data_IF_651834152383
#
_entry.id   IF_651834152383
#
_cell.length_a   1.000
_cell.length_b   1.000
_cell.length_c   1.000
_cell.angle_alpha   90.00
_cell.angle_beta   90.00
_cell.angle_gamma   90.00
#
_symmetry.space_group_name_H-M   'P 1'
#
loop_
_entity.id
_entity.type
_entity.pdbx_description
1 polymer ?
#
# COMPACT_ATOMS: atom_id res chain seq x y z
N UNK A 1 0.88 4.74 -38.46
CA UNK A 1 1.86 5.54 -38.61
C UNK A 1 1.84 6.60 -37.62
N UNK A 2 2.26 6.90 -37.12
CA UNK A 2 2.52 8.64 -36.49
C UNK A 2 3.15 9.25 -37.27
N UNK A 3 2.23 10.86 -37.26
CA UNK A 3 2.86 11.52 -37.99
C UNK A 3 3.83 12.89 -37.37
N UNK A 4 3.56 12.90 -35.92
CA UNK A 4 4.34 13.68 -35.36
C UNK A 4 4.95 13.18 -34.19
N UNK A 5 4.19 11.66 -33.99
CA UNK A 5 4.95 11.58 -32.20
C UNK A 5 3.90 9.86 -31.61
N UNK A 6 4.44 9.18 -30.64
CA UNK A 6 3.75 8.30 -29.90
C UNK A 6 3.49 8.54 -28.43
N UNK A 7 2.46 8.79 -28.07
CA UNK A 7 2.45 8.95 -26.44
C UNK A 7 2.17 7.64 -25.29
N UNK A 8 2.95 7.24 -24.93
CA UNK A 8 2.49 5.74 -23.99
C UNK A 8 1.67 6.67 -22.91
N UNK A 9 0.47 5.70 -22.41
CA UNK A 9 -0.05 6.24 -21.27
C UNK A 9 -0.46 5.03 -20.61
N UNK A 10 0.34 3.94 -21.15
CA UNK A 10 -0.85 2.63 -20.67
C UNK A 10 -0.44 1.74 -19.30
N UNK A 11 0.05 2.59 -18.39
CA UNK A 11 0.55 2.50 -16.65
C UNK A 11 1.15 1.50 -16.22
N UNK A 12 1.10 1.27 -14.96
CA UNK A 12 2.52 0.37 -15.22
C UNK A 12 2.42 -0.74 -14.90
N UNK A 13 2.73 -1.95 -14.19
CA UNK A 13 3.00 -3.22 -14.43
C UNK A 13 2.81 -4.43 -12.78
N UNK A 14 2.11 -3.44 -12.36
CA UNK A 14 1.49 -3.87 -11.15
C UNK A 14 0.42 -5.25 -11.42
N UNK A 15 0.27 -5.79 -12.18
CA UNK A 15 -1.12 -6.77 -12.47
C UNK A 15 -0.28 -7.64 -13.56
N UNK A 16 1.44 -7.46 -13.80
CA UNK A 16 1.55 -8.77 -14.77
C UNK A 16 3.13 -9.58 -12.80
N UNK A 17 2.50 -10.65 -13.14
CA UNK A 17 3.13 -11.17 -12.17
C UNK A 17 4.51 -11.81 -12.02
N UNK A 18 5.34 -11.84 -13.71
CA UNK A 18 6.58 -12.13 -13.81
C UNK A 18 7.33 -10.63 -13.78
N UNK A 19 6.85 -9.63 -14.11
CA UNK A 19 7.33 -8.27 -13.97
C UNK A 19 7.41 -8.16 -12.73
N UNK A 20 6.56 -8.22 -11.96
CA UNK A 20 6.72 -8.64 -10.18
C UNK A 20 7.63 -8.64 -9.94
N UNK A 21 7.96 -10.30 -10.02
CA UNK A 21 9.05 -11.17 -9.47
C UNK A 21 11.06 -10.62 -10.48
N UNK A 22 10.29 -9.98 -11.42
CA UNK A 22 11.71 -9.21 -11.81
C UNK A 22 12.43 -8.30 -11.13
N UNK A 23 10.92 -7.32 -11.12
CA UNK A 23 11.75 -5.88 -10.44
C UNK A 23 11.05 -5.37 -9.13
N UNK A 24 10.33 -6.22 -8.37
CA UNK A 24 9.64 -5.75 -7.35
C UNK A 24 10.68 -6.32 -5.74
N UNK A 25 10.20 -6.13 -4.52
CA UNK A 25 10.66 -6.38 -3.50
C UNK A 25 9.87 -7.78 -3.26
N UNK A 26 10.59 -8.68 -2.41
CA UNK A 26 9.99 -10.15 -2.22
C UNK A 26 9.23 -10.71 -1.06
N UNK A 27 8.55 -11.40 -0.58
CA UNK A 27 7.87 -11.87 -1.62
C UNK A 27 6.78 -10.80 -2.33
N UNK A 28 5.94 -10.96 -3.67
CA UNK A 28 5.26 -10.28 -4.15
C UNK A 28 4.29 -10.97 -4.85
N UNK A 29 2.59 -10.42 -4.57
CA UNK A 29 2.01 -11.64 -5.68
C UNK A 29 0.91 -10.15 -6.38
N UNK A 30 0.48 -10.78 -8.03
CA UNK A 30 -0.01 -9.50 -8.49
C UNK A 30 -1.63 -9.58 -7.73
N UNK A 31 -2.28 -10.32 -6.79
CA UNK A 31 -3.52 -10.28 -6.08
C UNK A 31 -3.12 -9.06 -5.50
N UNK A 32 -2.78 -8.95 -4.90
CA UNK A 32 -2.47 -7.99 -3.46
C UNK A 32 -2.95 -6.51 -4.25
N UNK A 33 -2.53 -6.37 -5.32
CA UNK A 33 -2.29 -4.53 -5.96
C UNK A 33 -3.88 -4.00 -5.82
N UNK A 34 -4.09 -3.15 -5.00
CA UNK A 34 -5.45 -2.35 -6.02
C UNK A 34 -5.55 -1.66 -6.93
N UNK A 35 -4.63 -1.90 -8.00
CA UNK A 35 -4.86 -1.51 -9.16
C UNK A 35 -5.37 -1.64 -10.36
N UNK A 36 -5.99 -1.04 -11.54
CA UNK A 36 -6.38 -1.56 -12.66
C UNK A 36 -5.85 -2.85 -13.22
N UNK A 37 -6.94 -4.08 -13.92
CA UNK A 37 -6.12 -5.03 -14.30
C UNK A 37 -5.38 -4.82 -15.49
N UNK A 38 -5.33 -4.04 -16.09
CA UNK A 38 -4.76 -3.43 -17.44
C UNK A 38 -3.50 -2.84 -17.30
N UNK A 39 -2.77 -2.96 -15.77
CA UNK A 39 -1.45 -2.23 -15.59
C UNK A 39 -0.67 -3.94 -15.75
N UNK A 40 -0.86 -4.09 -17.03
CA UNK A 40 0.55 -4.91 -17.19
C UNK A 40 2.08 -5.11 -18.15
N UNK A 41 2.28 -3.61 -17.94
CA UNK A 41 3.48 -3.31 -18.57
C UNK A 41 3.68 -3.22 -19.69
N UNK A 42 2.83 -3.08 -20.74
CA UNK A 42 2.97 -3.65 -22.18
C UNK A 42 3.81 -2.95 -22.96
N UNK A 43 4.07 -1.44 -22.12
CA UNK A 43 5.21 -0.39 -23.05
C UNK A 43 6.78 -0.98 -22.71
N UNK A 44 6.99 -2.14 -22.20
CA UNK A 44 8.21 -1.99 -21.05
C UNK A 44 9.25 -2.89 -22.42
N UNK A 45 8.86 -3.86 -23.01
CA UNK A 45 9.96 -4.44 -24.01
C UNK A 45 9.49 -3.18 -25.07
N UNK A 46 8.78 -3.23 -25.45
CA UNK A 46 9.23 -2.46 -27.07
C UNK A 46 9.56 -0.96 -26.77
N UNK A 47 9.75 -0.55 -25.58
CA UNK A 47 10.30 0.98 -24.89
C UNK A 47 11.88 0.26 -24.80
N UNK A 48 12.45 -0.87 -24.44
CA UNK A 48 13.37 -1.47 -23.97
C UNK A 48 14.42 -1.73 -25.48
N UNK A 49 13.85 -1.65 -26.36
CA UNK A 49 13.51 -2.34 -27.98
C UNK A 49 14.48 -0.80 -28.79
N UNK A 50 13.66 0.18 -28.36
CA UNK A 50 13.68 1.62 -28.84
C UNK A 50 15.16 2.00 -28.26
N UNK A 51 16.24 1.75 -27.00
CA UNK A 51 16.73 2.30 -26.43
C UNK A 51 16.51 2.92 -25.23
N UNK A 52 15.10 2.91 -24.50
CA UNK A 52 14.78 3.75 -23.60
C UNK A 52 15.07 3.73 -22.23
N UNK A 53 16.14 4.46 -21.86
CA UNK A 53 15.98 4.39 -20.23
C UNK A 53 15.27 4.31 -19.09
N UNK A 54 15.05 3.45 -18.02
CA UNK A 54 14.04 3.18 -17.27
C UNK A 54 14.84 3.86 -15.79
N UNK A 55 13.83 3.67 -14.95
CA UNK A 55 14.49 4.12 -13.24
C UNK A 55 13.25 3.94 -12.71
N UNK A 56 13.14 3.51 -11.08
CA UNK A 56 12.84 3.68 -10.30
C UNK A 56 11.67 1.85 -10.69
N UNK A 57 12.60 1.04 -11.29
CA UNK A 57 11.55 0.31 -11.44
C UNK A 57 11.51 -1.04 -10.34
N UNK A 58 11.97 -1.16 -9.40
CA UNK A 58 11.86 -1.86 -7.71
C UNK A 58 11.06 -1.08 -7.49
N UNK A 59 10.38 0.18 -7.67
CA UNK A 59 9.41 1.03 -6.52
C UNK A 59 7.63 1.11 -6.70
N UNK A 60 7.11 0.92 -6.00
CA UNK A 60 5.55 1.01 -6.20
C UNK A 60 4.57 2.17 -4.93
N UNK A 61 3.68 2.52 -5.86
CA UNK A 61 2.97 3.14 -5.02
C UNK A 61 2.15 2.30 -3.78
N UNK A 62 2.90 2.27 -2.69
CA UNK A 62 2.82 1.03 -1.60
C UNK A 62 0.93 1.28 -1.09
N UNK A 63 0.30 0.26 -0.66
CA UNK A 63 -0.84 0.39 -0.37
C UNK A 63 -1.29 -1.27 0.58
N UNK A 64 -1.15 -0.80 1.93
CA UNK A 64 -1.52 -2.11 2.46
C UNK A 64 -2.92 -2.69 2.29
N UNK A 65 -2.94 -4.12 1.78
CA UNK A 65 -4.68 -4.51 1.83
C UNK A 65 -4.64 -5.71 2.12
N UNK A 66 -5.84 -5.82 2.46
CA UNK A 66 -6.77 -7.49 2.82
C UNK A 66 -7.88 -7.70 1.56
N UNK A 67 -7.09 -9.26 1.66
CA UNK A 67 -7.88 -9.69 0.49
C UNK A 67 -9.34 -10.54 1.08
N UNK A 68 -10.25 -10.46 0.18
CA UNK A 68 -11.52 -11.15 0.74
C UNK A 68 -11.37 -12.58 0.07
N UNK A 69 -12.52 -13.02 -0.54
CA UNK A 69 -12.76 -14.91 -0.62
C UNK A 69 -12.27 -14.96 -2.10
N UNK A 70 -12.52 -13.65 -2.72
CA UNK A 70 -12.51 -13.78 -4.06
C UNK A 70 -10.72 -13.16 -4.14
N UNK A 71 -10.15 -13.48 -3.41
CA UNK A 71 -9.10 -12.65 -3.67
C UNK A 71 -8.83 -11.07 -4.01
N UNK A 72 -10.14 -10.15 -4.02
CA UNK A 72 -9.97 -9.32 -4.46
C UNK A 72 -9.35 -8.00 -3.05
N UNK A 73 -8.49 -7.03 -3.24
CA UNK A 73 -7.65 -6.21 -2.67
C UNK A 73 -8.77 -5.18 -1.78
N UNK A 74 -8.60 -5.10 -0.66
CA UNK A 74 -9.38 -3.85 0.16
C UNK A 74 -7.91 -3.05 0.37
N UNK A 75 -7.90 -2.14 -0.07
CA UNK A 75 -6.70 -0.91 0.42
C UNK A 75 -7.48 -0.46 1.90
N UNK A 76 -6.56 -0.69 2.85
CA UNK A 76 -6.80 0.01 4.19
C UNK A 76 -5.38 1.57 4.27
N UNK A 77 -7.03 2.38 4.00
CA UNK A 77 -6.15 3.94 3.54
C UNK A 77 -6.69 4.28 5.15
N UNK A 78 -7.74 4.14 5.41
CA UNK A 78 -8.04 5.04 7.22
C UNK A 78 -8.04 3.62 8.38
N UNK A 79 -8.83 2.51 7.84
CA UNK A 79 -8.55 1.74 8.62
C UNK A 79 -7.41 1.09 9.56
N UNK A 80 -6.21 1.52 9.83
CA UNK A 80 -4.80 1.72 9.90
C UNK A 80 -4.64 2.78 10.77
N UNK A 81 -5.23 3.63 11.07
CA UNK A 81 -5.70 4.51 11.91
C UNK A 81 -6.75 4.83 12.47
N UNK A 82 -7.30 3.89 12.81
CA UNK A 82 -8.49 3.23 13.62
C UNK A 82 -8.07 3.07 15.08
N UNK A 83 -8.05 4.23 16.18
CA UNK A 83 -7.74 4.10 17.67
C UNK A 83 -7.67 2.48 18.18
N UNK A 84 -7.96 1.50 18.46
CA UNK A 84 -8.42 0.79 18.86
C UNK A 84 -8.11 -0.34 17.89
N UNK A 85 -6.98 -0.53 16.77
CA UNK A 85 -6.61 -1.34 16.16
C UNK A 85 -5.05 -1.35 16.22
N UNK A 86 -4.21 -2.22 16.30
CA UNK A 86 -2.68 -2.84 16.11
C UNK A 86 -2.58 -3.76 14.57
N UNK A 87 -1.31 -3.75 14.15
CA UNK A 87 -1.07 -4.75 13.26
C UNK A 87 0.20 -5.30 14.07
N UNK A 88 0.16 -6.47 14.08
CA UNK A 88 0.84 -7.56 14.30
C UNK A 88 2.10 -8.53 13.11
N UNK A 89 3.36 -8.65 13.43
CA UNK A 89 3.79 -9.73 12.26
C UNK A 89 3.53 -11.25 13.03
N UNK A 90 4.17 -11.97 12.04
CA UNK A 90 3.52 -13.82 12.58
C UNK A 90 4.27 -13.83 14.02
N UNK A 91 4.80 -13.05 14.64
CA UNK A 91 5.44 -12.93 16.13
C UNK A 91 4.28 -12.56 16.85
N UNK A 92 3.73 -11.78 16.93
CA UNK A 92 2.57 -10.91 17.57
C UNK A 92 3.37 -9.87 18.33
N UNK A 93 4.29 -8.92 17.00
CA UNK A 93 4.94 -7.92 17.75
C UNK A 93 4.71 -6.92 16.47
N UNK A 94 4.51 -5.79 17.37
CA UNK A 94 3.97 -4.22 16.55
C UNK A 94 5.88 -3.90 16.30
N UNK A 95 5.34 -3.19 15.10
CA UNK A 95 7.20 -3.13 14.19
C UNK A 95 6.72 -1.68 13.20
N UNK A 96 5.91 -1.04 13.98
CA UNK A 96 6.05 -0.20 12.98
C UNK A 96 4.60 1.38 13.63
N UNK A 97 4.37 2.19 13.08
CA UNK A 97 3.39 3.41 13.38
C UNK A 97 1.98 2.82 12.57
N UNK A 98 0.74 2.27 12.93
CA UNK A 98 0.55 2.06 11.69
C UNK A 98 -0.67 3.39 11.21
N UNK A 99 -0.62 4.12 11.47
CA UNK A 99 -1.18 5.49 11.05
C UNK A 99 -0.53 6.51 10.02
N UNK A 100 1.06 5.46 9.65
CA UNK A 100 1.71 6.74 9.38
C UNK A 100 1.63 6.53 7.66
N UNK A 101 2.21 7.18 6.82
CA UNK A 101 1.91 6.79 5.34
C UNK A 101 1.94 5.93 4.78
N UNK A 102 0.98 5.38 3.82
CA UNK A 102 0.35 3.99 3.68
C UNK A 102 1.71 3.86 2.56
N UNK A 103 2.33 4.63 1.85
CA UNK A 103 3.47 4.13 0.99
C UNK A 103 4.79 3.49 2.11
N UNK A 104 5.01 4.63 3.10
CA UNK A 104 6.32 3.98 4.10
C UNK A 104 5.86 3.13 4.57
N UNK A 105 4.53 2.70 4.81
CA UNK A 105 4.11 1.05 5.60
C UNK A 105 4.63 0.19 5.28
N UNK A 106 4.30 0.16 3.70
CA UNK A 106 5.06 -0.95 2.75
C UNK A 106 6.29 -1.51 2.93
N UNK A 107 7.68 0.07 2.43
CA UNK A 107 8.27 0.17 2.43
C UNK A 107 9.03 -0.63 4.42
N UNK A 108 8.54 -0.34 5.51
CA UNK A 108 9.02 -0.51 6.84
C UNK A 108 8.28 -2.33 7.01
N UNK A 109 7.07 -2.75 6.08
CA UNK A 109 6.86 -3.94 6.09
C UNK A 109 7.82 -4.74 5.42
N UNK A 110 8.25 -4.61 4.62
CA UNK A 110 9.44 -5.46 3.66
C UNK A 110 10.78 -4.87 4.62
N UNK A 111 11.34 -4.11 4.93
CA UNK A 111 11.84 -4.17 5.91
C UNK A 111 12.39 -4.87 6.67
N UNK A 112 10.91 -4.73 7.36
CA UNK A 112 10.83 -5.83 9.10
C UNK A 112 10.81 -7.56 8.51
N UNK A 113 9.97 -7.52 7.11
CA UNK A 113 10.47 -9.18 6.64
C UNK A 113 11.82 -9.57 6.48
N UNK A 114 12.68 -9.03 5.98
CA UNK A 114 13.84 -9.06 5.69
C UNK A 114 15.03 -9.27 7.45
N UNK A 115 14.31 -8.08 8.18
CA UNK A 115 15.12 -8.35 9.95
C UNK A 115 14.57 -9.39 10.42
N UNK A 116 13.05 -10.26 10.37
CA UNK A 116 12.88 -10.78 11.17
C UNK A 116 12.84 -12.29 10.12
N UNK A 117 13.48 -12.52 9.12
CA UNK A 117 13.80 -14.08 8.51
C UNK A 117 12.21 -14.16 8.13
N UNK A 118 11.65 -13.43 7.41
CA UNK A 118 10.46 -13.63 6.84
C UNK A 118 8.88 -13.56 7.38
N UNK A 119 9.00 -13.21 8.36
CA UNK A 119 7.87 -12.66 9.48
C UNK A 119 6.96 -11.58 9.66
N UNK A 120 7.03 -10.68 8.45
CA UNK A 120 5.74 -9.85 8.33
C UNK A 120 5.21 -9.66 7.15
N UNK A 121 5.50 -10.74 6.15
CA UNK A 121 4.46 -11.06 4.84
C UNK A 121 4.24 -12.50 5.07
N UNK A 122 2.81 -12.41 5.60
CA UNK A 122 1.58 -11.00 6.29
C UNK A 122 1.77 -11.23 7.06
N UNK A 123 1.18 -9.89 8.00
CA UNK A 123 0.99 -9.37 8.91
C UNK A 123 -0.38 -9.60 9.21
N UNK A 124 -0.73 -9.18 10.53
CA UNK A 124 -2.14 -9.21 11.27
C UNK A 124 -2.46 -8.06 11.29
N UNK A 125 -3.70 -7.56 11.20
CA UNK A 125 -4.53 -6.33 11.98
C UNK A 125 -5.39 -6.84 12.96
N UNK A 126 -5.26 -6.34 14.34
CA UNK A 126 -6.24 -7.31 14.92
C UNK A 126 -7.04 -5.37 15.62
N UNK A 127 -8.49 -6.11 15.91
CA UNK A 127 -9.48 -5.20 16.50
C UNK A 127 -10.47 -5.90 17.19
N UNK A 128 -11.01 -5.22 18.17
CA UNK A 128 -12.17 -6.04 19.08
C UNK A 128 -13.32 -5.47 18.42
N UNK A 129 -14.65 -6.29 19.53
CA UNK A 129 -15.95 -5.75 18.78
C UNK A 129 -16.08 -4.59 19.28
N UNK A 130 -15.53 -3.40 19.96
CA UNK A 130 -16.22 -1.98 19.97
C UNK A 130 -15.50 -1.32 19.32
N UNK A 131 -14.10 -1.67 18.48
CA UNK A 131 -13.79 -1.16 16.94
C UNK A 131 -14.84 -1.52 15.88
N UNK A 132 -15.21 -2.99 16.00
CA UNK A 132 -17.01 -2.68 14.96
C UNK A 132 -17.66 -1.79 15.10
N UNK A 133 -17.83 -1.73 16.26
CA UNK A 133 -18.97 -1.09 16.45
C UNK A 133 -19.12 0.20 16.36
N UNK A 134 -18.14 1.24 16.01
CA UNK A 134 -17.51 2.83 16.19
C UNK A 134 -17.13 3.07 14.69
N UNK A 135 -16.12 2.23 14.19
CA UNK A 135 -15.42 2.61 13.44
C UNK A 135 -16.21 2.17 11.81
N UNK A 136 -16.32 2.37 10.77
CA UNK A 136 -16.29 2.16 9.06
C UNK A 136 -15.23 0.98 9.51
N UNK A 137 -14.93 -0.30 8.89
CA UNK A 137 -14.12 -1.11 9.01
C UNK A 137 -13.90 -1.82 8.10
N UNK A 138 -12.93 -2.23 6.72
CA UNK A 138 -12.63 -2.93 5.59
C UNK A 138 -14.21 -2.98 4.91
N UNK A 139 -15.32 -1.54 4.60
CA UNK A 139 -16.05 -1.63 4.53
C UNK A 139 -17.57 -2.00 5.10
N UNK A 140 -17.65 -2.40 6.19
CA UNK A 140 -18.86 -2.45 6.93
C UNK A 140 -18.67 -1.41 7.71
N UNK A 141 -20.12 -0.72 7.64
CA UNK A 141 -20.76 0.34 8.39
C UNK A 141 -20.45 -0.26 10.46
N UNK A 142 -20.63 0.77 10.83
CA UNK A 142 -20.36 0.34 12.76
C UNK A 142 -21.48 -0.17 12.80
N UNK A 143 -21.47 -1.78 13.55
CA UNK A 143 -22.26 -2.68 13.92
C UNK A 143 -23.10 -3.70 12.86
N UNK A 144 -22.56 -3.37 11.73
CA UNK A 144 -22.32 -3.98 10.40
C UNK A 144 -21.80 -5.98 10.95
N UNK A 145 -22.30 -6.64 10.81
CA UNK A 145 -21.57 -7.64 10.60
C UNK A 145 -20.57 -8.26 9.37
N UNK A 146 -19.39 -9.37 9.10
CA UNK A 146 -18.29 -8.92 8.08
C UNK A 146 -19.26 -10.24 7.43
N UNK A 147 -19.33 -10.07 5.86
CA UNK A 147 -19.99 -11.06 5.35
C UNK A 147 -20.19 -12.26 5.85
N UNK A 148 -20.40 -13.32 5.64
CA UNK A 148 -20.64 -14.89 6.16
C UNK A 148 -19.70 -15.69 5.70
N UNK A 149 -19.45 -15.25 4.28
CA UNK A 149 -18.28 -15.93 3.55
C UNK A 149 -17.06 -15.40 3.84
N UNK A 150 -17.08 -14.15 4.75
CA UNK A 150 -15.50 -14.34 5.46
C UNK A 150 -15.19 -15.04 6.32
N UNK A 151 -16.17 -15.72 7.38
CA UNK A 151 -16.06 -16.30 8.32
C UNK A 151 -15.82 -17.78 7.71
N UNK A 152 -16.84 -18.36 6.79
CA UNK A 152 -16.60 -19.42 6.02
C UNK A 152 -15.32 -19.71 5.42
N UNK A 153 -14.81 -18.90 4.36
CA UNK A 153 -12.96 -18.94 4.27
C UNK A 153 -12.35 -18.30 4.45
N UNK A 154 -12.31 -18.29 6.33
CA UNK A 154 -11.23 -17.92 6.87
C UNK A 154 -10.46 -16.52 6.97
N UNK A 155 -11.18 -15.40 6.29
CA UNK A 155 -10.77 -14.55 5.94
C UNK A 155 -10.49 -13.48 6.97
N UNK A 156 -11.52 -13.81 8.15
CA UNK A 156 -11.85 -13.27 9.56
C UNK A 156 -11.50 -13.94 10.49
N UNK A 157 -10.36 -14.01 11.39
CA UNK A 157 -10.37 -14.84 12.44
C UNK A 157 -11.00 -14.29 13.76
N UNK A 158 -11.88 -15.18 14.32
CA UNK A 158 -12.56 -14.67 15.48
C UNK A 158 -12.13 -15.48 16.83
N UNK A 159 -12.07 -14.87 17.99
CA UNK A 159 -11.76 -15.31 19.30
C UNK A 159 -12.52 -14.92 20.41
N UNK A 160 -13.23 -15.44 21.38
CA UNK A 160 -13.94 -14.72 22.56
C UNK A 160 -12.75 -14.71 23.27
N UNK A 161 -11.69 -14.70 23.38
CA UNK A 161 -10.40 -14.44 24.51
C UNK A 161 -8.82 -14.51 23.18
N UNK A 162 -7.82 -13.48 23.80
CA UNK A 162 -6.95 -13.54 22.65
C UNK A 162 -5.89 -14.94 22.67
N UNK A 163 -6.19 -15.95 23.65
CA UNK A 163 -5.62 -17.09 23.66
C UNK A 163 -6.65 -17.51 22.39
N UNK A 164 -7.89 -17.77 22.10
CA UNK A 164 -8.48 -18.25 21.18
C UNK A 164 -8.22 -17.90 19.82
N UNK A 165 -7.75 -16.47 19.60
CA UNK A 165 -7.40 -15.64 18.46
C UNK A 165 -5.91 -16.04 17.85
N UNK A 166 -5.00 -16.51 19.10
CA UNK A 166 -3.80 -17.01 18.40
C UNK A 166 -4.05 -18.06 18.49
N UNK A 167 -4.62 -18.66 18.88
CA UNK A 167 -4.64 -20.39 18.01
C UNK A 167 -4.98 -20.09 16.68
N UNK A 168 -5.92 -19.45 16.41
CA UNK A 168 -6.09 -19.22 14.81
C UNK A 168 -5.37 -18.56 13.96
N UNK A 169 -4.78 -18.23 14.59
CA UNK A 169 -3.63 -17.08 13.44
C UNK A 169 -2.75 -17.46 13.65
N UNK A 170 -2.20 -18.83 14.15
CA UNK A 170 -0.32 -19.36 14.73
C UNK A 170 0.40 -18.12 15.28
N UNK A 171 -0.03 -17.09 15.85
CA UNK A 171 0.76 -16.28 16.54
C UNK A 171 1.08 -17.02 18.15
N UNK A 172 2.23 -16.94 18.19
CA UNK A 172 2.54 -16.85 19.83
C UNK A 172 1.79 -16.18 20.72
N UNK A 173 1.06 -16.94 21.71
CA UNK A 173 0.36 -16.39 22.71
C UNK A 173 1.21 -15.07 23.75
N UNK A 174 2.34 -15.75 24.05
CA UNK A 174 3.09 -15.09 24.85
C UNK A 174 3.08 -13.67 24.26
N UNK A 175 3.52 -13.80 23.40
CA UNK A 175 3.82 -12.12 22.85
C UNK A 175 2.55 -11.55 22.03
N UNK A 176 1.85 -12.08 21.84
CA UNK A 176 0.37 -11.15 21.16
C UNK A 176 -0.28 -10.36 22.75
N UNK A 177 -0.52 -11.64 23.77
CA UNK A 177 -0.50 -10.80 24.63
C UNK A 177 -0.02 -9.64 25.27
N UNK A 178 1.38 -10.21 25.66
CA UNK A 178 2.68 -8.77 25.82
C UNK A 178 2.28 -7.32 25.13
N UNK A 179 1.79 -8.23 23.62
CA UNK A 179 2.10 -6.69 22.66
C UNK A 179 0.71 -5.99 22.67
N UNK A 180 -0.08 -6.40 23.04
CA UNK A 180 -1.90 -5.95 23.57
C UNK A 180 -1.61 -5.62 24.69
N UNK A 181 -1.07 -6.07 25.90
CA UNK A 181 -1.08 -4.90 27.48
C UNK A 181 -0.31 -3.69 26.60
N UNK A 182 0.76 -4.00 26.48
CA UNK A 182 1.60 -2.96 26.22
C UNK A 182 0.86 -1.79 25.31
N UNK A 183 -0.08 -2.17 23.77
CA UNK A 183 -0.42 -1.17 23.23
C UNK A 183 -1.51 -0.50 24.17
N UNK A 184 -2.28 -0.88 25.09
CA UNK A 184 -3.31 -1.00 26.49
C UNK A 184 -3.20 -0.31 27.29
N UNK A 185 -1.61 -0.03 27.31
CA UNK A 185 -1.30 0.64 28.17
C UNK A 185 -0.68 2.15 27.92
N UNK A 186 -0.39 1.92 26.31
CA UNK A 186 -0.11 3.33 25.83
C UNK A 186 -1.21 4.09 25.43
N UNK A 187 -2.64 3.23 25.11
CA UNK A 187 -3.87 3.71 24.89
C UNK A 187 -3.96 4.65 26.34
N UNK A 188 -3.78 4.03 27.44
CA UNK A 188 -4.57 4.61 28.33
C UNK A 188 -3.57 5.97 28.71
N UNK A 189 -2.15 6.04 28.43
CA UNK A 189 -1.47 6.99 28.70
C UNK A 189 -2.11 8.08 27.92
N UNK A 190 -2.23 7.93 26.53
CA UNK A 190 -2.30 8.69 24.87
C UNK A 190 -0.95 8.48 24.59
N UNK A 191 0.23 7.87 24.65
CA UNK A 191 1.25 7.98 24.30
C UNK A 191 1.86 6.52 23.71
N UNK A 192 2.04 6.42 22.30
CA UNK A 192 3.01 5.19 21.85
C UNK A 192 4.30 5.52 21.83
N UNK A 193 5.10 5.27 22.97
CA UNK A 193 6.29 5.27 23.10
C UNK A 193 7.22 4.14 22.52
N UNK A 194 6.77 3.51 21.42
CA UNK A 194 7.60 2.56 20.34
C UNK A 194 7.77 2.93 19.77
N UNK A 195 6.45 3.46 18.71
CA UNK A 195 6.57 3.96 17.12
C UNK A 195 5.98 5.20 17.21
N UNK A 196 5.69 5.95 18.21
CA UNK A 196 5.05 7.71 17.88
C UNK A 196 3.71 7.65 17.61
N UNK A 197 2.69 6.32 17.24
CA UNK A 197 1.37 6.72 16.92
C UNK A 197 0.48 7.87 17.07
N UNK A 198 -0.05 8.40 16.48
CA UNK A 198 -0.91 9.89 17.20
C UNK A 198 0.25 10.86 17.53
N UNK A 199 1.19 11.41 16.95
CA UNK A 199 1.99 11.98 17.39
C UNK A 199 2.33 13.43 16.32
N UNK A 200 1.98 13.31 15.40
CA UNK A 200 1.75 14.03 14.10
C UNK A 200 0.73 14.08 13.43
N UNK A 201 0.14 15.21 12.89
CA UNK A 201 -1.06 15.54 12.24
C UNK A 201 -1.14 14.63 10.99
N UNK A 202 -0.44 14.19 10.49
CA UNK A 202 -0.57 13.15 9.37
C UNK A 202 -1.30 12.13 10.13
N UNK A 203 -1.21 11.20 11.03
CA UNK A 203 -1.43 10.24 11.96
C UNK A 203 -3.19 10.62 12.26
N UNK A 204 -3.27 11.89 12.61
CA UNK A 204 -4.99 12.57 13.34
C UNK A 204 -5.82 12.09 12.09
N UNK A 205 -5.59 12.43 11.21
CA UNK A 205 -6.32 12.86 9.49
C UNK A 205 -7.47 12.00 9.66
N UNK A 206 -7.28 10.36 10.55
CA UNK A 206 -8.23 9.27 9.88
C UNK A 206 -8.35 9.15 11.21
N UNK A 207 -8.22 9.29 12.70
CA UNK A 207 -8.03 9.34 13.98
C UNK A 207 -9.25 9.73 14.57
N UNK A 208 -9.79 9.28 15.35
CA UNK A 208 -11.08 9.46 16.04
C UNK A 208 -10.85 11.08 16.94
N UNK A 209 -11.43 12.14 16.48
CA UNK A 209 -10.88 13.34 17.50
C UNK A 209 -11.73 13.59 18.34
N UNK A 210 -12.43 12.62 19.13
CA UNK A 210 -13.04 12.50 20.62
C UNK A 210 -12.14 11.99 22.23
N UNK A 211 -11.04 11.53 21.26
CA UNK A 211 -9.93 10.53 22.07
C UNK A 211 -8.71 11.49 22.40
N UNK A 212 -8.00 10.99 23.75
CA UNK A 212 -6.76 11.90 24.50
C UNK A 212 -6.08 12.30 23.33
N UNK A 213 -5.72 10.81 22.58
CA UNK A 213 -4.79 10.81 21.09
C UNK A 213 -6.03 9.69 20.01
N UNK A 214 -5.79 10.64 18.93
CA UNK A 214 -7.22 10.47 17.75
C UNK A 214 -6.70 8.70 17.28
N UNK A 215 -5.71 8.05 17.53
CA UNK A 215 -5.08 7.06 17.24
C UNK A 215 -5.08 6.01 18.16
N UNK A 216 -5.10 6.01 19.53
CA UNK A 216 -4.87 5.05 20.25
C UNK A 216 -6.13 5.25 21.53
N UNK A 217 -6.98 3.99 21.49
CA UNK A 217 -7.93 3.33 21.93
C UNK A 217 -7.62 2.20 22.32
N UNK A 218 -8.10 1.25 23.87
CA UNK A 218 -7.78 -0.15 23.49
C UNK A 218 -8.43 -1.32 23.19
N UNK A 219 -7.65 -2.03 22.86
CA UNK A 219 -8.00 -3.18 22.39
C UNK A 219 -8.74 -4.26 23.93
N UNK A 220 -10.07 -4.18 24.26
CA UNK A 220 -10.13 -5.28 25.36
C UNK A 220 -11.64 -5.52 25.34
N UNK A 221 -12.43 -5.09 23.95
CA UNK A 221 -14.05 -5.86 24.13
C UNK A 221 -14.21 -7.05 23.40
N UNK A 222 -14.03 -8.03 23.80
CA UNK A 222 -14.51 -9.49 23.15
C UNK A 222 -15.66 -9.61 22.16
N UNK A 223 -15.92 -10.08 21.41
CA UNK A 223 -14.99 -11.13 20.55
C UNK A 223 -13.87 -10.29 19.66
N UNK A 224 -12.65 -10.38 19.66
CA UNK A 224 -11.65 -10.18 18.79
C UNK A 224 -11.52 -10.70 17.51
N UNK A 225 -11.09 -9.83 16.85
CA UNK A 225 -11.07 -10.19 15.14
C UNK A 225 -9.68 -9.47 14.76
N UNK A 226 -9.28 -11.00 13.68
CA UNK A 226 -7.90 -10.69 12.65
C UNK A 226 -8.08 -11.08 11.65
N UNK A 227 -7.15 -9.89 10.38
CA UNK A 227 -7.35 -10.22 9.15
C UNK A 227 -5.79 -10.07 8.68
N UNK A 228 -5.14 -10.44 7.67
CA UNK A 228 -4.22 -10.80 6.70
C UNK A 228 -3.88 -9.18 6.34
N UNK A 229 -2.43 -9.12 6.51
CA UNK A 229 -2.58 -7.39 5.93
C UNK A 229 -1.35 -7.93 4.77
N UNK A 230 -1.24 -7.61 4.14
CA UNK A 230 -0.78 -7.87 2.73
C UNK A 230 0.09 -7.17 1.74
N UNK A 231 1.41 -6.84 1.59
CA UNK A 231 1.56 -5.41 0.69
C UNK A 231 1.52 -5.29 -0.56
N UNK A 232 0.26 -4.73 -0.56
CA UNK A 232 -0.16 -4.07 -1.79
C UNK A 232 0.49 -2.56 -2.86
N UNK A 233 -0.18 -2.69 -3.74
CA UNK A 233 -0.08 -1.26 -3.83
C UNK A 233 -0.85 -0.84 -4.67
N UNK A 234 -1.07 0.63 -5.61
CA UNK A 234 -1.77 1.66 -6.07
C UNK A 234 -1.67 1.09 -7.32
N UNK A 235 -0.23 0.69 -7.97
CA UNK A 235 0.60 0.56 -9.23
C UNK A 235 2.24 1.16 -9.03
N UNK A 236 2.51 0.71 -9.96
CA UNK A 236 4.68 0.69 -9.64
C UNK A 236 4.48 2.22 -10.00
N UNK A 237 5.84 2.74 -9.62
CA UNK A 237 6.33 3.93 -9.92
C UNK A 237 7.12 3.34 -10.98
N UNK A 238 8.22 2.84 -11.60
CA UNK A 238 9.14 2.33 -12.37
C UNK A 238 8.43 2.39 -13.85
N UNK A 239 9.26 2.81 -14.57
CA UNK A 239 9.00 3.12 -16.24
C UNK A 239 10.12 3.74 -17.05
N UNK A 240 9.96 4.43 -17.95
CA UNK A 240 10.67 4.90 -18.62
C UNK A 240 11.03 6.64 -18.53
N UNK A 241 12.16 7.22 -18.33
CA UNK A 241 12.75 8.39 -17.75
C UNK A 241 12.40 9.17 -19.01
N UNK A 242 11.80 10.34 -18.53
CA UNK A 242 11.18 11.43 -19.53
C UNK A 242 12.12 12.79 -18.67
N UNK A 243 12.51 13.79 -19.86
CA UNK A 243 12.35 14.98 -19.74
C UNK A 243 11.39 16.11 -19.59
N UNK A 244 11.86 17.05 -19.58
CA UNK A 244 11.09 18.18 -18.88
C UNK A 244 9.59 18.91 -20.26
N UNK A 245 10.02 18.22 -21.45
CA UNK A 245 8.85 18.11 -22.52
C UNK A 245 8.12 16.84 -22.63
N UNK A 246 8.00 16.20 -21.51
CA UNK A 246 7.44 14.58 -21.69
C UNK A 246 8.18 13.02 -22.87
N UNK A 247 9.48 13.66 -23.23
CA UNK A 247 10.03 12.83 -24.26
C UNK A 247 10.47 11.82 -23.56
N UNK A 248 11.18 10.43 -23.96
CA UNK A 248 11.67 9.47 -23.56
C UNK A 248 12.82 9.59 -23.78
N UNK A 249 13.63 9.78 -22.62
CA UNK A 249 15.43 9.17 -22.96
C UNK A 249 15.51 8.26 -23.44
N UNK A 250 17.32 8.35 -23.20
CA UNK A 250 17.99 7.01 -23.76
C UNK A 250 19.24 6.68 -22.63
N UNK A 251 19.85 6.00 -22.80
CA UNK A 251 20.75 5.72 -21.55
C UNK A 251 21.91 7.20 -21.52
N UNK A 252 22.24 7.42 -22.56
CA UNK A 252 23.07 8.50 -22.87
C UNK A 252 22.42 10.18 -22.28
N UNK A 253 21.02 10.19 -22.28
CA UNK A 253 20.10 11.16 -22.13
C UNK A 253 19.65 11.64 -22.87
N UNK A 254 19.96 10.87 -24.42
CA UNK A 254 19.17 11.92 -25.39
C UNK A 254 17.80 11.28 -25.47
N UNK A 255 17.09 12.23 -26.43
CA UNK A 255 15.72 11.94 -26.16
C UNK A 255 15.34 11.39 -27.56
N UNK A 256 14.30 10.39 -27.15
CA UNK A 256 14.07 9.33 -28.55
C UNK A 256 13.29 9.95 -29.67
N UNK A 257 13.21 10.43 -30.70
CA UNK A 257 12.28 11.37 -31.81
C UNK A 257 11.12 11.01 -31.34
N UNK A 258 10.02 11.80 -31.38
CA UNK A 258 8.84 11.72 -31.50
C UNK A 258 8.03 10.20 -31.04
N UNK A 259 8.74 10.08 -29.50
CA UNK A 259 7.93 9.41 -28.15
C UNK A 259 8.13 10.10 -26.86
N UNK A 260 7.19 9.63 -26.56
CA UNK A 260 6.90 10.53 -25.38
C UNK A 260 6.29 9.73 -24.21
N UNK A 261 5.75 9.94 -22.80
CA UNK A 261 5.42 9.35 -21.74
C UNK A 261 4.53 10.02 -20.48
N UNK A 262 3.70 9.20 -20.12
CA UNK A 262 3.17 10.10 -18.61
C UNK A 262 2.50 9.17 -18.12
N UNK A 263 2.32 9.26 -16.43
CA UNK A 263 1.69 8.70 -16.02
C UNK A 263 2.44 7.12 -15.37
N UNK A 264 1.94 6.43 -14.96
CA UNK A 264 2.99 5.30 -14.76
C UNK A 264 3.43 4.55 -15.30
N UNK A 265 3.58 5.14 -16.66
CA UNK A 265 4.73 4.04 -17.68
C UNK A 265 6.08 5.08 -17.65
N UNK A 266 5.80 6.41 -17.09
CA UNK A 266 7.17 6.89 -17.33
C UNK A 266 7.59 6.58 -15.66
N UNK A 267 8.58 6.71 -14.96
CA UNK A 267 9.44 7.14 -13.81
C UNK A 267 9.48 7.94 -13.11
N UNK A 268 8.60 7.70 -12.42
CA UNK A 268 8.14 9.00 -11.33
C UNK A 268 9.04 10.02 -11.01
N UNK A 269 8.66 11.26 -11.41
CA UNK A 269 9.02 12.10 -10.81
C UNK A 269 8.84 12.59 -9.31
N UNK A 270 8.24 11.89 -8.66
CA UNK A 270 8.14 12.16 -7.12
C UNK A 270 9.32 11.38 -6.50
N UNK A 271 10.14 10.59 -7.24
CA UNK A 271 11.19 9.21 -6.80
C UNK A 271 10.42 8.39 -6.00
N UNK A 272 11.61 8.31 -4.91
CA UNK A 272 11.15 6.61 -3.85
C UNK A 272 9.86 7.75 -3.06
N UNK A 273 9.61 8.69 -2.72
CA UNK A 273 8.75 9.00 -2.11
C UNK A 273 6.88 9.24 -2.50
N UNK A 274 6.64 9.39 -1.53
CA UNK A 274 4.89 9.75 -1.81
C UNK A 274 4.48 11.03 -0.85
N UNK A 275 3.87 11.95 -1.79
CA UNK A 275 4.16 13.32 -1.27
C UNK A 275 1.88 13.04 -0.93
N UNK A 276 1.36 12.17 -1.17
CA UNK A 276 -0.12 12.21 -0.84
C UNK A 276 -1.07 11.94 -2.11
N UNK A 277 -2.22 11.89 -1.92
CA UNK A 277 -3.19 11.43 -2.79
C UNK A 277 -3.15 12.30 -4.14
N UNK A 278 -2.98 12.48 -5.37
CA UNK A 278 -3.12 12.75 -6.74
C UNK A 278 -1.34 12.84 -6.70
N UNK A 279 -0.33 11.88 -6.36
CA UNK A 279 0.69 12.50 -6.84
C UNK A 279 1.26 11.12 -8.22
N UNK A 280 0.45 10.29 -8.90
CA UNK A 280 0.00 9.63 -9.93
C UNK A 280 -0.77 10.71 -10.54
N UNK A 281 -1.92 10.81 -10.62
CA UNK A 281 -2.85 11.62 -11.92
C UNK A 281 -2.40 13.06 -12.03
N UNK A 282 -1.53 13.95 -10.93
CA UNK A 282 -1.18 14.88 -11.26
C UNK A 282 -0.04 14.99 -12.59
N UNK A 283 0.82 14.53 -12.07
CA UNK A 283 1.79 14.56 -12.96
C UNK A 283 1.76 13.96 -14.22
N UNK A 284 0.71 12.35 -13.98
CA UNK A 284 0.06 11.75 -15.57
C UNK A 284 -0.49 13.16 -16.42
N UNK A 285 -1.66 13.66 -16.09
CA UNK A 285 -2.29 14.82 -16.38
C UNK A 285 -1.60 16.27 -16.86
N UNK A 286 -0.48 16.60 -16.48
CA UNK A 286 0.78 17.56 -16.81
C UNK A 286 1.75 16.95 -18.01
N UNK A 287 2.07 16.17 -17.47
CA UNK A 287 2.94 15.82 -18.56
C UNK A 287 2.54 15.10 -19.92
N UNK A 288 1.48 14.51 -19.54
CA UNK A 288 0.26 14.42 -20.70
C UNK A 288 0.08 15.55 -21.88
N UNK A 289 0.01 17.01 -21.15
CA UNK A 289 -0.49 17.85 -21.51
C UNK A 289 0.59 18.73 -22.42
N UNK A 290 1.80 18.41 -21.40
CA UNK A 290 3.26 19.11 -22.07
C UNK A 290 3.53 18.66 -22.97
N UNK A 291 3.07 16.78 -23.15
CA UNK A 291 3.59 16.33 -24.32
C UNK A 291 2.83 16.12 -25.82
N UNK A 292 1.57 17.14 -25.48
CA UNK A 292 0.34 17.51 -26.82
C UNK A 292 1.20 18.43 -26.90
N UNK A 293 1.47 19.15 -26.08
CA UNK A 293 1.91 20.85 -26.39
C UNK A 293 3.25 21.07 -27.40
N UNK A 294 4.33 19.94 -26.80
CA UNK A 294 5.36 19.85 -27.73
C UNK A 294 5.31 19.16 -28.75
N UNK A 295 4.65 18.29 -28.88
CA UNK A 295 4.09 17.39 -30.19
C UNK A 295 3.81 18.10 -31.33
N UNK A 296 2.41 19.33 -31.03
CA UNK A 296 2.12 19.94 -31.68
C UNK A 296 3.18 20.84 -32.85
N UNK A 297 4.51 21.45 -31.97
CA UNK A 297 5.81 22.40 -32.29
C UNK A 297 6.38 21.75 -33.34
N UNK A 298 6.03 19.94 -33.22
CA UNK A 298 7.35 19.83 -34.43
C UNK A 298 6.91 19.96 -35.54
N UNK A 299 8.00 19.73 -36.17
CA UNK A 299 7.48 20.13 -37.86
C UNK A 299 6.90 18.77 -38.64
N UNK A 300 6.13 18.23 -38.94
CA UNK A 300 6.01 17.32 -40.17
C UNK A 300 7.24 16.41 -41.05
#
# INVERSE_FOLDING_TARGET
>A
KANRGVMLGAGGFSQDQEKRQQYLPHPTNKEWPSSPPGQTGDIIEPAKKLGAKFDLMGHVWGAPSVLDHHNKPFFLVADRAIPSMMIVDQNGKRYLNEAMPYHEFIDNMYRHHEQTGGKAIHSWMIVDQQTKNRYLLLGQFPRQDFPIEWYEHGIVKVGQTIEELAAQTNIPIENLQSTLERFNTFATNGHDLDFGRGNNPYDWYYGDPTLKNPNLDKIENPPYYAFKVFPGDIGTKGGVVIDEYARVLREDGTPIEGLYAAGNCSASIMGETYPGPGATIGPGMTFGYIAAMHCKTQKK
#
